data_IF_465774691548
#
_entry.id   IF_465774691548
#
_cell.length_a   1.000
_cell.length_b   1.000
_cell.length_c   1.000
_cell.angle_alpha   90.00
_cell.angle_beta   90.00
_cell.angle_gamma   90.00
#
_symmetry.space_group_name_H-M   'P 1'
#
loop_
_entity.id
_entity.type
_entity.pdbx_description
1 polymer ?
#
# COMPACT_ATOMS: atom_id res chain seq x y z
N UNK A 1 -24.84 2.39 -12.27
CA UNK A 1 -23.96 1.63 -12.22
C UNK A 1 -22.73 1.35 -13.20
N UNK A 2 -22.08 2.04 -13.66
CA UNK A 2 -20.94 2.07 -14.72
C UNK A 2 -20.38 0.87 -14.60
N UNK A 3 -20.14 -0.12 -15.56
CA UNK A 3 -19.12 -1.00 -15.48
C UNK A 3 -17.64 -0.75 -16.36
N UNK A 4 -16.80 -1.05 -14.96
CA UNK A 4 -15.74 -1.08 -15.38
C UNK A 4 -15.62 -2.11 -16.75
N UNK A 5 -14.90 -1.68 -17.57
CA UNK A 5 -14.68 -2.58 -18.68
C UNK A 5 -13.60 -3.24 -18.15
N UNK A 6 -13.94 -4.89 -18.62
CA UNK A 6 -12.61 -5.78 -18.24
C UNK A 6 -11.66 -5.43 -19.29
N UNK A 7 -12.02 -4.46 -20.68
CA UNK A 7 -11.05 -4.54 -21.65
C UNK A 7 -10.10 -3.18 -21.08
N UNK A 8 -10.41 -2.56 -19.96
CA UNK A 8 -9.54 -1.77 -19.64
C UNK A 8 -8.44 -1.92 -18.49
N UNK A 9 -8.93 -2.88 -17.80
CA UNK A 9 -7.61 -3.56 -16.66
C UNK A 9 -6.59 -4.18 -17.71
N UNK A 10 -6.54 -4.81 -18.88
CA UNK A 10 -5.35 -5.54 -19.98
C UNK A 10 -4.78 -4.54 -20.06
N UNK A 11 -5.04 -3.11 -20.28
CA UNK A 11 -4.08 -2.03 -20.61
C UNK A 11 -3.47 -1.51 -19.42
N UNK A 12 -3.71 -1.50 -18.34
CA UNK A 12 -3.47 -0.55 -17.29
C UNK A 12 -2.12 -1.25 -16.69
N UNK A 13 -2.12 -2.47 -16.24
CA UNK A 13 -1.02 -3.55 -15.92
C UNK A 13 0.40 -3.64 -16.90
N UNK A 14 0.53 -4.12 -17.87
CA UNK A 14 1.54 -3.50 -18.95
C UNK A 14 1.97 -2.15 -18.49
N UNK A 15 0.80 -1.02 -18.27
CA UNK A 15 1.39 0.31 -18.32
C UNK A 15 2.43 1.12 -16.69
N UNK A 16 1.59 0.13 -16.13
CA UNK A 16 1.68 0.62 -14.71
C UNK A 16 3.69 0.12 -14.55
N UNK A 17 4.09 -0.72 -14.86
CA UNK A 17 5.28 -1.40 -14.76
C UNK A 17 6.49 -0.89 -15.95
N UNK A 18 6.22 -0.04 -16.85
CA UNK A 18 6.93 0.96 -17.31
C UNK A 18 7.13 2.22 -16.70
N UNK A 19 5.85 2.46 -15.56
CA UNK A 19 6.22 4.08 -14.91
C UNK A 19 6.90 3.48 -13.37
N UNK A 20 7.54 1.91 -13.47
CA UNK A 20 8.35 2.06 -12.13
C UNK A 20 9.77 2.78 -12.70
N UNK A 21 9.87 3.43 -11.31
CA UNK A 21 11.18 4.31 -11.52
C UNK A 21 12.35 3.18 -11.39
N UNK A 22 13.58 3.35 -12.45
CA UNK A 22 14.90 2.61 -12.42
C UNK A 22 15.37 3.26 -11.04
N UNK A 23 16.19 2.22 -9.94
CA UNK A 23 16.92 2.86 -8.98
C UNK A 23 18.32 3.51 -9.40
N UNK A 24 18.67 3.10 -10.71
CA UNK A 24 19.98 3.69 -11.48
C UNK A 24 19.56 5.16 -11.86
N UNK A 25 18.47 5.19 -12.47
CA UNK A 25 17.96 6.87 -12.74
C UNK A 25 17.78 7.60 -11.73
N UNK A 26 17.47 7.77 -10.57
CA UNK A 26 16.98 8.44 -9.69
C UNK A 26 17.74 8.03 -8.14
N UNK A 27 18.04 9.40 -7.76
CA UNK A 27 18.42 9.77 -6.27
C UNK A 27 17.46 9.91 -5.05
N UNK A 28 17.25 9.42 -3.75
CA UNK A 28 16.24 9.68 -3.20
C UNK A 28 14.97 8.77 -2.83
N UNK A 29 14.00 9.08 -3.27
CA UNK A 29 13.01 8.32 -2.36
C UNK A 29 12.51 7.01 -3.77
N UNK A 30 13.49 6.82 -4.77
CA UNK A 30 13.22 5.69 -5.69
C UNK A 30 12.55 4.62 -5.33
N UNK A 31 12.98 3.92 -3.81
CA UNK A 31 12.54 2.62 -3.69
C UNK A 31 11.13 2.86 -3.06
N UNK A 32 10.69 4.29 -2.60
CA UNK A 32 8.67 3.92 -1.87
C UNK A 32 8.12 4.36 -3.51
N UNK A 33 8.67 5.07 -4.10
CA UNK A 33 7.90 5.10 -5.74
C UNK A 33 7.79 3.52 -6.29
N UNK A 34 8.74 3.10 -6.11
CA UNK A 34 8.49 1.57 -6.35
C UNK A 34 7.71 0.93 -5.69
N UNK A 35 7.68 0.33 -4.71
CA UNK A 35 7.08 -0.05 -3.41
C UNK A 35 5.13 0.26 -3.86
N UNK A 36 5.01 1.56 -4.06
CA UNK A 36 4.11 2.29 -4.28
C UNK A 36 3.29 1.90 -5.58
N UNK A 37 4.09 2.13 -6.57
CA UNK A 37 3.65 1.61 -7.76
C UNK A 37 3.23 -0.48 -7.81
N UNK A 38 4.29 -1.18 -7.09
CA UNK A 38 4.09 -2.20 -7.16
C UNK A 38 2.60 -2.49 -6.14
N UNK A 39 2.47 -1.77 -4.71
CA UNK A 39 1.08 -1.79 -4.08
C UNK A 39 0.09 -1.61 -5.49
N UNK A 40 -0.42 -1.13 -5.75
CA UNK A 40 -1.06 -0.43 -6.75
C UNK A 40 -1.56 -1.65 -8.00
N UNK A 41 -0.32 -2.26 -8.64
CA UNK A 41 0.08 -3.18 -9.50
C UNK A 41 -0.64 -4.38 -8.88
N UNK A 42 -0.12 -4.71 -7.90
CA UNK A 42 -0.76 -6.12 -6.63
C UNK A 42 -2.32 -5.61 -6.61
N UNK A 43 -2.86 -4.78 -6.56
CA UNK A 43 -4.30 -4.38 -6.10
C UNK A 43 -4.80 -4.47 -7.33
N UNK A 44 -4.51 -3.98 -8.21
CA UNK A 44 -5.22 -4.23 -9.95
C UNK A 44 -5.09 -5.52 -9.96
N UNK A 45 -3.96 -6.45 -9.66
CA UNK A 45 -3.89 -7.69 -10.35
C UNK A 45 -5.19 -8.83 -9.14
N UNK A 46 -4.98 -8.00 -8.46
CA UNK A 46 -6.12 -8.52 -7.44
C UNK A 46 -7.55 -8.61 -7.65
N UNK A 47 -7.60 -7.61 -8.06
CA UNK A 47 -9.00 -7.05 -9.16
C UNK A 47 -9.45 -8.27 -9.69
N UNK A 48 -8.41 -8.82 -10.59
CA UNK A 48 -8.86 -9.88 -11.93
C UNK A 48 -8.41 -10.94 -11.52
N UNK A 49 -7.45 -11.35 -10.42
CA UNK A 49 -7.27 -12.87 -9.95
C UNK A 49 -7.07 -12.77 -8.53
N UNK A 50 -8.46 -12.50 -7.40
CA UNK A 50 -8.25 -12.52 -6.39
C UNK A 50 -7.75 -13.66 -5.89
N UNK A 51 -6.57 -13.89 -4.98
CA UNK A 51 -5.32 -15.14 -4.60
C UNK A 51 -5.36 -14.48 -2.94
N UNK A 52 -5.37 -15.29 -2.37
CA UNK A 52 -4.48 -14.75 -1.01
C UNK A 52 -2.85 -14.52 -1.07
N UNK A 53 -2.66 -14.98 -2.04
CA UNK A 53 -0.81 -14.53 -2.15
C UNK A 53 -0.92 -13.16 -3.04
N UNK A 54 -2.07 -13.23 -3.84
CA UNK A 54 -1.80 -11.32 -4.67
C UNK A 54 -2.49 -10.42 -3.62
N UNK A 55 -3.69 -10.87 -2.34
CA UNK A 55 -4.02 -9.72 -1.74
C UNK A 55 -2.65 -9.60 -0.62
N UNK A 56 -2.05 -10.59 0.28
CA UNK A 56 -0.82 -10.64 0.81
C UNK A 56 0.12 -9.64 0.49
N UNK A 57 0.60 -9.47 -1.13
CA UNK A 57 1.75 -9.31 -1.30
C UNK A 57 0.96 -7.46 -1.34
N UNK A 58 -0.10 -6.94 -1.56
CA UNK A 58 -0.53 -5.63 -1.87
C UNK A 58 -0.10 -4.58 0.23
N UNK A 59 -0.34 -6.26 1.04
CA UNK A 59 0.81 -5.39 2.35
C UNK A 59 1.37 -5.54 2.71
N UNK A 60 2.49 -6.48 1.88
CA UNK A 60 4.21 -6.55 1.70
C UNK A 60 4.63 -5.34 2.08
N UNK A 61 4.19 -4.88 0.13
CA UNK A 61 4.57 -3.59 -0.20
C UNK A 61 4.53 -2.09 0.75
N UNK A 62 3.13 -2.13 1.15
CA UNK A 62 2.97 -1.14 2.02
C UNK A 62 3.77 -0.65 3.62
N UNK A 63 4.05 -2.50 3.69
CA UNK A 63 5.02 -2.08 5.36
C UNK A 63 6.55 -1.92 4.35
N UNK A 64 6.74 -2.10 3.54
CA UNK A 64 8.54 -2.24 3.12
C UNK A 64 8.78 -0.62 2.26
N UNK A 65 7.63 0.30 1.92
CA UNK A 65 7.71 1.63 1.98
C UNK A 65 8.10 2.89 3.39
N UNK A 66 7.46 1.70 4.52
CA UNK A 66 7.95 2.21 5.60
C UNK A 66 9.20 1.89 6.03
N UNK A 67 10.05 0.65 5.45
CA UNK A 67 11.71 0.21 5.94
C UNK A 67 12.43 0.85 5.48
N UNK A 68 11.66 1.07 4.26
CA UNK A 68 13.15 1.96 2.93
C UNK A 68 13.09 3.30 3.88
N UNK A 69 12.20 3.96 3.80
CA UNK A 69 12.19 5.37 4.50
C UNK A 69 13.14 5.65 5.18
N UNK A 70 13.56 4.84 6.42
CA UNK A 70 14.80 5.04 7.43
C UNK A 70 16.05 4.25 7.08
N UNK A 71 17.08 5.11 7.38
CA UNK A 71 18.07 4.44 7.59
C UNK A 71 18.05 3.67 9.02
N UNK A 72 17.69 2.36 9.24
CA UNK A 72 17.76 1.34 9.96
C UNK A 72 19.52 1.18 10.53
N UNK A 73 19.92 1.48 11.55
CA UNK A 73 21.02 1.13 11.90
C UNK A 73 20.84 -0.19 12.63
N UNK A 74 20.15 -1.42 12.90
CA UNK A 74 19.98 -2.39 12.99
C UNK A 74 20.09 -3.19 12.07
N UNK A 75 20.40 -4.60 12.19
CA UNK A 75 20.02 -5.57 10.94
C UNK A 75 18.89 -6.09 11.07
N UNK A 76 18.42 -6.20 9.79
CA UNK A 76 17.29 -6.80 9.47
C UNK A 76 16.50 -7.80 9.55
N UNK A 77 17.44 -8.52 10.11
CA UNK A 77 17.21 -10.36 10.34
C UNK A 77 16.77 -10.13 11.85
N UNK A 78 17.59 -9.40 12.94
CA UNK A 78 17.11 -8.94 14.36
C UNK A 78 16.36 -9.28 14.72
N UNK A 79 15.63 -9.59 16.03
CA UNK A 79 14.64 -9.33 16.98
C UNK A 79 14.21 -7.71 16.89
N UNK A 80 15.31 -7.36 17.21
CA UNK A 80 15.41 -5.48 17.57
C UNK A 80 14.65 -5.37 16.71
N UNK A 81 15.24 -5.11 15.09
CA UNK A 81 14.19 -4.85 13.89
C UNK A 81 12.94 -4.60 13.66
N UNK A 82 12.36 -6.00 14.48
CA UNK A 82 10.95 -5.75 14.26
C UNK A 82 10.60 -4.98 15.16
N UNK A 83 11.32 -4.93 16.69
CA UNK A 83 10.67 -4.23 17.65
C UNK A 83 10.90 -2.75 17.60
N UNK A 84 11.66 -2.37 16.60
CA UNK A 84 11.99 -1.04 15.82
C UNK A 84 11.01 -0.74 15.49
N UNK A 85 10.66 -1.01 14.10
CA UNK A 85 9.62 -0.78 13.17
C UNK A 85 8.51 -1.22 14.06
N UNK A 86 7.74 -2.03 15.04
CA UNK A 86 6.68 -1.76 15.17
C UNK A 86 6.44 -0.57 16.26
N UNK A 87 7.69 0.22 16.47
CA UNK A 87 7.48 1.36 17.18
C UNK A 87 7.62 2.39 16.86
N UNK A 88 7.78 2.62 15.04
CA UNK A 88 8.02 3.38 14.79
C UNK A 88 6.66 4.33 14.29
N UNK A 89 6.87 5.51 14.22
CA UNK A 89 5.62 6.36 14.52
C UNK A 89 4.77 6.20 13.02
N UNK A 90 5.36 5.90 11.99
CA UNK A 90 4.67 5.78 10.84
C UNK A 90 4.05 4.35 10.71
N UNK A 91 4.50 3.63 11.03
CA UNK A 91 4.44 2.03 11.60
C UNK A 91 2.95 1.91 12.05
N UNK A 92 2.89 2.48 13.51
CA UNK A 92 1.89 2.50 14.76
C UNK A 92 0.85 3.06 14.13
N UNK A 93 1.04 4.51 13.40
CA UNK A 93 0.03 5.05 12.50
C UNK A 93 -0.74 4.57 11.45
N UNK A 94 0.13 3.35 10.85
CA UNK A 94 -0.36 2.82 9.61
C UNK A 94 -1.46 1.19 10.55
N UNK A 95 -0.62 0.36 11.54
CA UNK A 95 -1.18 -0.48 12.06
C UNK A 95 -2.50 0.22 13.01
N UNK A 96 -2.47 1.59 13.35
CA UNK A 96 -4.09 2.21 13.56
C UNK A 96 -4.81 1.77 12.41
N UNK A 97 -4.65 2.63 11.46
CA UNK A 97 -5.56 2.66 10.58
C UNK A 97 -5.98 1.46 9.74
N UNK A 98 -5.01 0.35 9.49
CA UNK A 98 -5.49 -0.79 8.94
C UNK A 98 -6.56 -1.55 9.93
N UNK A 99 -6.39 -1.38 11.53
CA UNK A 99 -7.26 -2.00 12.01
C UNK A 99 -8.70 -1.45 12.40
N UNK A 100 -8.51 -0.06 12.07
CA UNK A 100 -9.61 0.35 12.53
C UNK A 100 -10.39 0.24 11.05
N UNK A 101 -9.59 0.36 9.98
CA UNK A 101 -10.43 -0.37 8.58
C UNK A 101 -11.13 -1.56 8.51
N UNK A 102 -10.39 -3.03 8.66
CA UNK A 102 -10.73 -4.21 9.56
C UNK A 102 -11.55 -4.34 9.56
N UNK A 103 -11.70 -3.29 11.53
CA UNK A 103 -12.98 -3.36 12.03
C UNK A 103 -14.16 -2.70 11.27
N UNK A 104 -14.00 -2.02 10.78
CA UNK A 104 -15.47 -1.91 9.64
C UNK A 104 -15.57 -2.46 8.38
N UNK A 105 -14.52 -3.53 7.90
CA UNK A 105 -15.33 -4.22 7.05
C UNK A 105 -15.46 -5.24 7.91
N UNK A 106 -15.26 -5.67 8.67
CA UNK A 106 -15.87 -7.14 9.44
C UNK A 106 -17.42 -6.39 10.18
N UNK A 107 -17.43 -5.50 10.65
CA UNK A 107 -19.14 -4.79 10.69
C UNK A 107 -19.71 -4.75 9.64
N UNK A 108 -19.18 -4.65 8.12
CA UNK A 108 -20.29 -4.22 7.25
C UNK A 108 -20.51 -5.54 6.27
N UNK A 109 -21.81 -5.41 6.26
CA UNK A 109 -22.60 -7.10 5.43
C UNK A 109 -22.26 -6.88 4.48
N UNK A 110 -21.86 -5.47 3.57
CA UNK A 110 -21.56 -5.30 1.98
C UNK A 110 -20.55 -4.14 1.87
N UNK A 111 -20.31 -4.31 0.67
CA UNK A 111 -19.25 -3.02 0.60
C UNK A 111 -20.36 -1.95 -0.03
N UNK A 112 -21.07 -1.35 1.30
CA UNK A 112 -21.82 0.28 0.33
C UNK A 112 -21.53 1.12 0.16
N UNK A 113 -21.54 2.54 -0.48
CA UNK A 113 -21.06 3.54 -0.98
C UNK A 113 -20.74 4.59 0.05
N UNK A 114 -21.21 4.31 1.07
CA UNK A 114 -20.79 5.33 1.96
C UNK A 114 -19.81 4.86 2.93
N UNK A 115 -19.14 2.99 2.96
CA UNK A 115 -17.93 2.56 3.75
C UNK A 115 -17.07 2.77 2.48
N UNK A 116 -17.25 3.28 1.03
CA UNK A 116 -16.21 3.50 0.46
C UNK A 116 -16.10 4.54 0.13
N UNK A 117 -16.83 5.73 0.18
CA UNK A 117 -16.52 6.55 0.41
C UNK A 117 -15.55 7.30 1.98
N UNK A 118 -15.78 7.04 2.67
CA UNK A 118 -15.59 6.37 4.76
C UNK A 118 -13.83 6.58 4.22
N UNK A 119 -13.84 4.94 3.59
CA UNK A 119 -12.68 4.66 2.85
C UNK A 119 -11.46 5.49 2.34
N UNK A 120 -12.27 6.31 1.33
CA UNK A 120 -11.37 6.87 0.78
C UNK A 120 -11.09 8.22 1.59
N UNK A 121 -11.88 9.00 2.22
CA UNK A 121 -11.86 9.94 2.40
C UNK A 121 -10.41 10.37 3.83
N UNK A 122 -10.88 8.94 4.78
CA UNK A 122 -10.14 8.74 5.71
C UNK A 122 -8.75 8.48 5.48
N UNK A 123 -8.43 7.84 4.49
CA UNK A 123 -6.61 7.49 3.88
C UNK A 123 -6.41 8.77 3.03
N UNK A 124 -7.25 9.58 2.78
CA UNK A 124 -6.73 10.61 2.67
C UNK A 124 -5.28 11.62 3.45
N UNK A 125 -5.41 11.28 4.64
CA UNK A 125 -4.22 11.94 5.16
C UNK A 125 -4.08 13.11 4.90
N UNK A 126 -5.39 13.75 4.60
CA UNK A 126 -4.81 15.50 4.88
C UNK A 126 -3.60 15.46 3.30
N UNK A 127 -3.73 14.76 2.45
CA UNK A 127 -3.15 15.06 1.44
C UNK A 127 -1.37 14.38 1.49
N UNK A 128 -0.90 13.56 2.57
CA UNK A 128 0.38 13.31 3.26
C UNK A 128 0.45 11.88 3.16
N UNK A 129 1.42 11.19 1.95
CA UNK A 129 1.98 9.78 1.93
C UNK A 129 1.93 9.08 3.62
N UNK A 130 2.07 7.91 3.36
CA UNK A 130 2.21 7.23 4.68
C UNK A 130 3.79 7.49 5.31
N UNK A 131 4.83 8.13 4.64
CA UNK A 131 5.97 8.63 5.50
C UNK A 131 5.69 9.95 5.31
N UNK A 132 4.84 10.54 5.22
CA UNK A 132 4.35 12.26 5.44
C UNK A 132 5.26 13.08 4.08
N UNK A 133 5.37 12.35 3.32
CA UNK A 133 5.52 13.32 2.24
C UNK A 133 4.43 14.03 1.25
N UNK A 134 4.89 15.33 1.37
CA UNK A 134 3.97 16.38 0.73
C UNK A 134 4.04 17.47 0.65
#
# INVERSE_FOLDING_TARGET
MSGFSFASSFFLLPYLLYTIPEPEDFAGYCGQAQETCSAIYYTLDACINPTLKTILKVAEYLVAGIELFHDWNVDMNSPEYIETIAKHPFAVREMAKQNEDLQRLKDAKTLEPKLLEWLRTTSHNNGKSLIDLS
#
